data_IF_518173744223
#
_entry.id   IF_518173744223
#
_cell.length_a   1.000
_cell.length_b   1.000
_cell.length_c   1.000
_cell.angle_alpha   90.00
_cell.angle_beta   90.00
_cell.angle_gamma   90.00
#
_symmetry.space_group_name_H-M   'P 1'
#
loop_
_entity.id
_entity.type
_entity.pdbx_description
1 polymer ?
#
# COMPACT_ATOMS: atom_id res chain seq x y z
N UNK A 1 -24.32 12.80 5.92
CA UNK A 1 -23.97 13.84 6.00
C UNK A 1 -22.58 14.12 5.61
N UNK A 2 -22.26 14.52 4.48
CA UNK A 2 -20.52 14.63 4.26
C UNK A 2 -20.27 16.68 4.57
N UNK A 3 -21.08 17.21 4.65
CA UNK A 3 -20.79 18.85 4.51
C UNK A 3 -20.64 18.97 6.18
N UNK A 4 -19.57 20.21 6.13
CA UNK A 4 -19.58 20.88 7.50
C UNK A 4 -20.26 22.09 7.40
N UNK A 5 -20.21 22.85 8.47
CA UNK A 5 -21.39 24.36 8.30
C UNK A 5 -20.33 25.29 7.51
N UNK A 6 -18.94 24.86 7.44
CA UNK A 6 -18.45 25.69 6.45
C UNK A 6 -18.28 25.34 4.86
N UNK A 7 -18.88 25.98 4.44
CA UNK A 7 -18.63 26.43 2.51
C UNK A 7 -17.27 25.88 1.84
N UNK A 8 -17.31 24.62 1.32
CA UNK A 8 -16.34 24.14 0.55
C UNK A 8 -15.50 23.00 1.45
N UNK A 9 -15.79 22.85 2.32
CA UNK A 9 -15.30 21.96 3.87
C UNK A 9 -15.69 20.65 3.76
N UNK A 10 -15.82 19.41 3.06
CA UNK A 10 -16.29 17.81 3.65
C UNK A 10 -15.70 17.45 4.48
N UNK A 11 -16.22 16.46 5.38
CA UNK A 11 -15.88 15.45 6.69
C UNK A 11 -16.37 14.48 6.66
N UNK A 12 -15.38 13.45 6.53
CA UNK A 12 -15.32 12.10 6.64
C UNK A 12 -14.87 11.30 8.09
N UNK A 13 -15.51 9.86 8.52
CA UNK A 13 -15.05 9.36 9.65
C UNK A 13 -15.00 9.91 10.82
N UNK A 14 -14.10 10.02 11.71
CA UNK A 14 -13.83 10.24 13.01
C UNK A 14 -13.67 12.09 13.06
N UNK A 15 -13.80 12.72 12.28
CA UNK A 15 -14.15 13.77 12.17
C UNK A 15 -15.34 14.31 11.89
N UNK A 16 -16.24 13.58 11.95
CA UNK A 16 -17.73 13.50 12.21
C UNK A 16 -18.23 13.09 13.70
N UNK A 17 -17.98 11.96 13.95
CA UNK A 17 -17.86 10.97 15.29
C UNK A 17 -17.07 10.12 14.96
N UNK A 18 -16.67 9.10 16.35
CA UNK A 18 -16.39 7.73 16.29
C UNK A 18 -17.05 6.65 15.21
N UNK A 19 -15.95 6.23 14.39
CA UNK A 19 -16.80 5.56 12.93
C UNK A 19 -15.88 4.29 12.76
N UNK A 20 -16.82 2.82 12.20
CA UNK A 20 -16.09 1.26 11.60
C UNK A 20 -15.10 2.30 10.36
N UNK A 21 -14.70 0.87 10.22
CA UNK A 21 -14.37 1.26 8.98
C UNK A 21 -15.15 1.47 7.60
N UNK A 22 -15.93 0.08 7.76
CA UNK A 22 -16.71 0.84 6.34
C UNK A 22 -17.96 1.84 5.98
N UNK A 23 -18.19 2.02 7.40
CA UNK A 23 -18.70 3.67 7.89
C UNK A 23 -17.78 4.83 7.11
N UNK A 24 -16.46 4.64 7.69
CA UNK A 24 -15.27 5.67 7.32
C UNK A 24 -15.47 5.72 5.78
N UNK A 25 -15.33 4.46 5.23
CA UNK A 25 -15.12 4.08 3.69
C UNK A 25 -16.62 4.98 2.89
N UNK A 26 -17.56 4.17 3.46
CA UNK A 26 -18.57 4.90 2.64
C UNK A 26 -18.93 6.72 2.44
N UNK A 27 -18.55 7.45 3.78
CA UNK A 27 -18.50 9.42 4.01
C UNK A 27 -17.32 9.48 3.28
N UNK A 28 -16.22 8.93 3.17
CA UNK A 28 -15.37 9.18 2.23
C UNK A 28 -15.37 9.38 0.76
N UNK A 29 -16.07 8.16 0.16
CA UNK A 29 -16.74 8.16 -1.18
C UNK A 29 -17.42 9.29 -1.34
N UNK A 30 -18.91 9.24 -0.60
CA UNK A 30 -19.59 10.77 -0.38
C UNK A 30 -19.12 12.27 -0.08
N UNK A 31 -18.16 12.02 0.47
CA UNK A 31 -17.39 13.20 0.50
C UNK A 31 -16.42 13.81 -0.55
N UNK A 32 -15.49 12.85 -1.69
CA UNK A 32 -15.27 12.86 -2.24
C UNK A 32 -16.48 13.25 -3.60
N UNK A 33 -17.38 12.12 -4.10
CA UNK A 33 -18.45 12.92 -4.95
C UNK A 33 -18.83 14.06 -5.14
N UNK A 34 -19.22 14.74 -3.68
CA UNK A 34 -19.60 16.12 -3.39
C UNK A 34 -18.78 16.74 -4.26
N UNK A 35 -17.28 16.95 -3.66
CA UNK A 35 -16.24 17.42 -3.79
C UNK A 35 -15.92 17.56 -5.60
N UNK A 36 -16.06 16.31 -6.19
CA UNK A 36 -16.15 16.34 -8.03
C UNK A 36 -17.13 16.91 -8.40
N UNK A 37 -18.31 16.87 -7.71
CA UNK A 37 -19.89 17.71 -8.61
C UNK A 37 -19.14 18.86 -8.35
N UNK A 38 -18.75 19.26 -7.75
CA UNK A 38 -18.14 20.87 -7.43
C UNK A 38 -17.04 21.24 -8.27
N UNK A 39 -16.04 20.39 -9.00
CA UNK A 39 -15.08 20.70 -9.50
C UNK A 39 -15.39 19.56 -11.06
N UNK A 40 -16.86 19.57 -11.49
CA UNK A 40 -17.45 19.12 -12.60
C UNK A 40 -16.39 19.53 -13.76
N UNK A 41 -16.40 20.93 -13.81
CA UNK A 41 -16.28 21.57 -14.89
C UNK A 41 -13.90 21.30 -15.24
N UNK A 42 -13.61 21.51 -14.41
CA UNK A 42 -12.30 21.18 -14.56
C UNK A 42 -11.80 19.77 -14.32
N UNK A 43 -12.82 18.90 -14.56
CA UNK A 43 -12.16 17.85 -14.43
C UNK A 43 -11.70 17.28 -15.47
N UNK A 44 -10.11 16.56 -14.48
CA UNK A 44 -9.03 15.64 -15.40
C UNK A 44 -8.07 17.12 -16.04
N UNK A 45 -8.45 18.54 -16.05
CA UNK A 45 -7.16 19.24 -16.01
C UNK A 45 -5.82 19.41 -15.50
N UNK A 46 -5.86 18.61 -14.36
CA UNK A 46 -5.19 18.22 -13.58
C UNK A 46 -4.24 17.25 -13.71
N UNK A 47 -4.82 16.56 -14.69
CA UNK A 47 -3.87 14.56 -14.90
C UNK A 47 -2.78 14.86 -15.65
N UNK A 48 -2.25 14.38 -15.11
CA UNK A 48 -0.65 14.32 -15.59
C UNK A 48 -0.07 12.59 -15.74
N UNK A 49 0.20 12.41 -17.12
CA UNK A 49 0.76 10.99 -17.02
C UNK A 49 2.01 10.43 -16.21
N UNK A 50 1.01 9.18 -15.53
CA UNK A 50 2.35 8.32 -14.40
C UNK A 50 3.55 8.04 -15.14
N UNK A 51 4.99 9.03 -14.90
CA UNK A 51 6.08 8.23 -15.89
C UNK A 51 6.88 7.63 -14.76
N UNK A 52 6.69 6.12 -15.08
CA UNK A 52 7.59 5.00 -14.52
C UNK A 52 8.76 5.11 -14.81
N UNK A 53 9.53 4.64 -13.92
CA UNK A 53 10.89 3.98 -14.08
C UNK A 53 10.99 2.93 -15.80
N UNK A 54 11.67 3.34 -16.49
CA UNK A 54 12.00 2.14 -17.66
C UNK A 54 12.38 0.30 -16.50
N UNK A 55 11.42 -0.18 -17.80
CA UNK A 55 11.48 -1.81 -16.60
C UNK A 55 12.93 -2.01 -16.77
N UNK A 56 13.23 -3.06 -15.85
CA UNK A 56 14.46 -3.74 -15.59
C UNK A 56 14.00 -5.11 -16.56
N UNK A 57 15.22 -5.13 -17.79
CA UNK A 57 15.82 -6.49 -18.86
C UNK A 57 15.82 -7.59 -17.51
N UNK A 58 14.75 -8.10 -17.48
CA UNK A 58 15.77 -9.96 -16.44
C UNK A 58 16.04 -11.42 -17.56
N UNK A 59 15.56 -11.04 -18.79
CA UNK A 59 15.43 -11.80 -19.35
C UNK A 59 17.02 -12.68 -19.48
N UNK A 60 16.73 -14.27 -18.95
CA UNK A 60 18.11 -14.93 -19.04
C UNK A 60 18.95 -15.26 -17.23
N UNK A 61 18.06 -14.12 -16.49
CA UNK A 61 18.81 -13.83 -15.42
C UNK A 61 18.28 -15.09 -14.53
N UNK A 62 19.18 -15.46 -13.73
CA UNK A 62 18.66 -16.30 -12.19
C UNK A 62 18.09 -16.16 -11.57
N UNK A 63 16.51 -16.32 -11.13
CA UNK A 63 15.54 -15.35 -9.57
C UNK A 63 16.50 -15.15 -8.84
N UNK A 64 16.55 -13.83 -8.49
CA UNK A 64 16.45 -13.19 -7.25
C UNK A 64 15.40 -12.30 -6.32
N UNK A 65 14.89 -13.15 -5.36
CA UNK A 65 13.14 -13.09 -5.01
C UNK A 65 13.77 -12.24 -3.57
N UNK A 66 13.10 -11.35 -3.52
CA UNK A 66 12.70 -10.48 -2.55
C UNK A 66 11.61 -10.78 -1.49
N UNK A 67 11.89 -11.11 -0.50
CA UNK A 67 10.12 -11.69 -0.02
C UNK A 67 9.21 -10.98 1.15
N UNK A 68 8.89 -10.28 1.46
CA UNK A 68 8.11 -9.09 2.36
C UNK A 68 6.90 -9.26 3.15
N UNK A 69 7.13 -9.80 4.13
CA UNK A 69 6.25 -10.59 5.21
C UNK A 69 5.15 -9.44 5.84
N UNK A 70 4.10 -9.40 5.66
CA UNK A 70 3.38 -7.93 7.08
C UNK A 70 2.70 -8.98 8.21
N UNK A 71 3.31 -8.02 9.32
CA UNK A 71 2.26 -8.30 10.06
C UNK A 71 1.15 -8.03 10.38
N UNK A 72 0.74 -7.04 9.69
CA UNK A 72 -0.84 -5.87 9.60
C UNK A 72 -1.21 -6.09 11.06
N UNK A 73 -0.45 -5.47 12.28
CA UNK A 73 -1.03 -5.87 13.37
C UNK A 73 -1.04 -6.88 13.87
N UNK A 74 -2.63 -6.96 14.58
CA UNK A 74 -2.87 -8.49 14.99
C UNK A 74 -3.84 -9.28 13.94
N UNK A 75 -4.05 -8.36 13.33
CA UNK A 75 -4.93 -8.98 11.91
C UNK A 75 -4.03 -10.73 10.89
N UNK A 76 -2.47 -10.73 10.89
CA UNK A 76 -2.31 -11.76 10.45
C UNK A 76 -1.37 -12.16 11.57
N UNK A 77 -0.98 -11.54 12.11
CA UNK A 77 0.54 -11.64 13.66
C UNK A 77 -0.51 -12.52 14.75
N UNK A 78 -1.67 -12.02 14.45
CA UNK A 78 -3.13 -12.84 15.63
C UNK A 78 -3.11 -14.09 15.55
N UNK A 79 -2.94 -14.63 14.43
CA UNK A 79 -2.81 -15.93 13.51
C UNK A 79 -1.83 -16.83 13.42
N UNK A 80 -1.03 -15.93 12.52
CA UNK A 80 0.18 -16.29 11.84
C UNK A 80 1.29 -16.30 12.75
N UNK A 81 1.91 -17.31 12.73
CA UNK A 81 3.52 -17.02 13.28
C UNK A 81 4.76 -16.73 12.51
N UNK A 82 4.46 -14.99 11.93
CA UNK A 82 5.34 -14.27 11.30
C UNK A 82 7.29 -14.41 11.23
N UNK A 83 7.40 -14.60 12.59
CA UNK A 83 8.56 -14.89 12.66
C UNK A 83 9.15 -16.20 12.08
N UNK A 84 8.05 -17.25 12.39
CA UNK A 84 8.42 -18.66 11.51
C UNK A 84 8.15 -18.44 10.05
N UNK A 85 7.13 -17.61 9.66
CA UNK A 85 7.36 -17.86 8.33
C UNK A 85 8.65 -16.83 7.95
N UNK A 86 9.02 -16.11 8.27
CA UNK A 86 10.23 -15.60 7.95
C UNK A 86 11.24 -16.29 7.93
N UNK A 87 11.43 -17.14 8.88
CA UNK A 87 12.75 -17.94 8.76
C UNK A 87 12.65 -19.04 7.67
N UNK A 88 11.26 -19.42 7.52
CA UNK A 88 11.24 -20.53 6.41
C UNK A 88 11.59 -19.49 5.08
N UNK A 89 11.06 -18.65 4.64
CA UNK A 89 11.17 -18.50 3.17
C UNK A 89 12.24 -17.87 3.03
N UNK A 90 13.34 -17.65 4.16
CA UNK A 90 14.91 -17.17 4.12
C UNK A 90 15.53 -19.21 2.80
N UNK A 91 15.04 -19.92 3.32
CA UNK A 91 15.58 -21.48 3.28
C UNK A 91 14.97 -21.72 1.72
N UNK A 92 14.25 -21.19 1.21
CA UNK A 92 13.50 -21.01 -0.25
C UNK A 92 14.35 -21.34 -1.15
N UNK A 93 14.31 -21.72 -2.13
CA UNK A 93 15.37 -21.50 -3.56
C UNK A 93 15.00 -20.10 -4.06
N UNK A 94 16.57 -20.13 -4.62
CA UNK A 94 16.43 -18.06 -5.13
C UNK A 94 16.07 -16.88 -4.57
N UNK A 95 15.89 -17.30 -2.93
CA UNK A 95 15.22 -16.35 -2.25
C UNK A 95 16.65 -15.89 -1.71
N UNK A 96 16.69 -14.26 -2.08
CA UNK A 96 18.15 -13.32 -1.52
C UNK A 96 17.96 -12.61 -0.45
N UNK A 97 16.82 -12.63 -0.25
CA UNK A 97 16.34 -11.47 0.88
C UNK A 97 14.62 -11.63 1.37
N UNK A 98 14.97 -11.43 3.10
CA UNK A 98 13.25 -11.59 3.10
C UNK A 98 13.32 -10.84 4.62
N UNK A 99 12.33 -9.72 4.33
CA UNK A 99 11.75 -8.72 5.10
C UNK A 99 10.88 -9.04 6.03
N UNK A 100 10.88 -8.46 7.71
CA UNK A 100 9.04 -8.42 8.11
C UNK A 100 9.10 -7.12 8.78
N UNK A 101 7.91 -6.45 7.61
CA UNK A 101 7.57 -5.49 7.59
C UNK A 101 6.05 -5.15 8.78
N UNK A 102 5.91 -4.10 9.36
CA UNK A 102 4.49 -4.08 10.31
C UNK A 102 3.34 -3.77 9.74
N UNK A 103 3.49 -2.68 8.55
CA UNK A 103 2.82 -2.73 7.46
C UNK A 103 3.31 -2.61 6.62
N UNK A 104 3.23 -3.51 4.95
CA UNK A 104 3.87 -3.30 4.29
C UNK A 104 3.61 -2.22 3.04
N UNK A 105 2.07 -1.89 3.46
CA UNK A 105 1.29 -1.20 2.51
C UNK A 105 1.65 0.43 2.55
N UNK A 106 2.15 0.77 4.06
CA UNK A 106 2.82 1.56 4.57
C UNK A 106 3.97 2.64 3.61
N UNK A 107 3.46 4.29 3.60
CA UNK A 107 4.29 4.60 2.08
C UNK A 107 6.04 4.25 2.58
N UNK A 108 5.98 4.99 4.04
CA UNK A 108 7.92 4.46 4.54
C UNK A 108 8.15 3.21 3.80
N UNK A 109 7.20 1.97 4.06
CA UNK A 109 7.28 0.70 3.49
C UNK A 109 7.63 0.48 2.57
N UNK A 110 6.91 1.11 1.87
CA UNK A 110 7.23 0.83 -0.05
C UNK A 110 8.16 1.60 -0.56
N UNK A 111 8.45 2.51 0.25
CA UNK A 111 10.24 3.43 0.36
C UNK A 111 11.08 2.89 0.50
N UNK A 112 10.91 1.98 1.53
CA UNK A 112 11.62 0.77 1.57
C UNK A 112 12.04 -0.09 0.96
N UNK A 113 10.95 -1.10 0.07
CA UNK A 113 10.82 -2.33 -0.23
C UNK A 113 11.59 -1.47 -1.88
N UNK A 114 11.80 -0.41 -2.45
CA UNK A 114 12.24 -0.12 -3.76
C UNK A 114 13.29 0.16 -3.38
N UNK A 115 14.02 1.00 -2.32
CA UNK A 115 15.65 0.73 -1.68
C UNK A 115 16.35 -0.42 -1.84
N UNK A 116 15.93 -1.63 -1.02
CA UNK A 116 15.91 -3.12 -1.31
C UNK A 116 16.33 -3.55 -2.28
N UNK A 117 14.76 -3.27 -2.73
CA UNK A 117 15.08 -4.23 -4.68
C UNK A 117 16.19 -3.71 -5.48
N UNK A 118 16.97 -2.40 -5.27
CA UNK A 118 18.51 -1.86 -6.18
C UNK A 118 19.13 -2.78 -4.45
N UNK A 119 19.05 -2.64 -3.46
CA UNK A 119 20.29 -2.98 -2.57
C UNK A 119 20.69 -4.44 -2.95
N UNK A 120 19.91 -5.33 -2.91
CA UNK A 120 19.88 -6.81 -3.41
C UNK A 120 20.07 -7.21 -4.83
N UNK A 121 19.80 -6.29 -5.63
CA UNK A 121 19.51 -6.35 -6.95
C UNK A 121 18.51 -7.69 -7.11
N UNK A 122 16.86 -7.31 -6.46
CA UNK A 122 16.40 -7.99 -7.37
C UNK A 122 15.22 -7.96 -8.02
N UNK A 123 15.22 -9.18 -8.85
CA UNK A 123 14.29 -9.09 -9.82
C UNK A 123 13.33 -10.29 -10.14
N UNK A 124 12.76 -10.25 -8.34
CA UNK A 124 11.40 -10.46 -8.52
C UNK A 124 10.95 -10.15 -7.16
N UNK A 125 10.11 -9.77 -6.94
CA UNK A 125 9.26 -9.43 -5.19
C UNK A 125 8.18 -10.29 -5.05
N UNK A 126 7.96 -10.65 -3.68
CA UNK A 126 6.77 -11.56 -3.20
C UNK A 126 6.64 -10.91 -2.30
N UNK A 127 5.07 -10.12 -2.14
CA UNK A 127 4.37 -9.57 -0.49
C UNK A 127 3.87 -10.43 -0.18
N UNK A 128 3.81 -11.25 1.10
CA UNK A 128 2.78 -12.13 1.67
C UNK A 128 2.17 -10.93 2.69
N UNK A 129 1.35 -10.53 2.16
CA UNK A 129 -0.03 -9.34 2.94
C UNK A 129 -1.47 -9.94 2.53
N UNK A 130 -2.02 -8.95 3.25
CA UNK A 130 -3.53 -9.16 2.80
C UNK A 130 -4.13 -9.27 1.55
#
# INVERSE_FOLDING_TARGET
>A
PVESNKEGIFVCGPFTEPKDIPETVTQAGGAASKVLSLLSEVRGTLIKAKEYPPEKDVTGQAPRIGIFICHCGTNIAGVVDVPRVVEYAKTLPDVVYVENNLYTCSNDTQEKIKNLIEEHNLNRVVVASC
#
